data_IF_892920652359
#
_entry.id   IF_892920652359
#
_cell.length_a   1.000
_cell.length_b   1.000
_cell.length_c   1.000
_cell.angle_alpha   90.00
_cell.angle_beta   90.00
_cell.angle_gamma   90.00
#
_symmetry.space_group_name_H-M   'P 1'
#
loop_
_entity.id
_entity.type
_entity.pdbx_description
1 polymer ?
#
# COMPACT_ATOMS: atom_id res chain seq x y z
N UNK A 1 -5.01 -10.03 -31.78
CA UNK A 1 -3.57 -10.35 -31.03
C UNK A 1 -2.25 -9.29 -31.55
N UNK A 2 -2.67 -8.67 -30.66
CA UNK A 2 -1.74 -7.31 -30.43
C UNK A 2 -0.62 -7.79 -28.86
N UNK A 3 0.74 -8.47 -29.37
CA UNK A 3 1.84 -8.20 -28.59
C UNK A 3 2.00 -7.41 -27.69
N UNK A 4 1.28 -7.30 -26.26
CA UNK A 4 2.50 -6.86 -24.93
C UNK A 4 3.82 -6.84 -25.46
N UNK A 5 4.40 -5.40 -25.27
CA UNK A 5 5.97 -5.12 -25.43
C UNK A 5 5.85 -4.81 -24.11
N UNK A 6 6.60 -6.02 -23.25
CA UNK A 6 6.94 -5.81 -22.07
C UNK A 6 8.18 -5.21 -21.95
N UNK A 7 8.19 -3.97 -21.57
CA UNK A 7 9.51 -3.06 -21.58
C UNK A 7 10.49 -3.46 -20.43
N UNK A 8 11.41 -4.56 -20.58
CA UNK A 8 12.43 -5.25 -19.50
C UNK A 8 13.42 -4.18 -19.52
N UNK A 9 13.01 -2.91 -18.50
CA UNK A 9 14.43 -2.28 -18.23
C UNK A 9 15.45 -3.37 -17.54
N UNK A 10 16.21 -3.86 -18.70
CA UNK A 10 17.73 -4.29 -18.11
C UNK A 10 18.26 -3.30 -17.54
N UNK A 11 18.25 -3.28 -16.36
CA UNK A 11 19.25 -2.85 -15.20
C UNK A 11 21.13 -3.03 -15.56
N UNK A 12 21.89 -2.16 -16.27
CA UNK A 12 23.08 -2.40 -16.39
C UNK A 12 24.05 -2.56 -15.68
N UNK A 13 23.94 -3.91 -15.22
CA UNK A 13 24.83 -4.19 -13.89
C UNK A 13 26.01 -4.03 -14.11
N UNK A 14 27.03 -2.85 -13.57
CA UNK A 14 28.34 -3.24 -13.86
C UNK A 14 28.92 -3.32 -12.01
N UNK A 15 29.15 -4.68 -12.11
CA UNK A 15 29.59 -5.07 -10.96
C UNK A 15 30.96 -3.96 -10.70
N UNK A 16 30.83 -3.19 -9.75
CA UNK A 16 31.76 -2.39 -9.54
C UNK A 16 31.75 -3.08 -8.00
N UNK A 17 33.52 -3.71 -7.65
CA UNK A 17 33.74 -4.18 -6.37
C UNK A 17 34.72 -3.05 -5.96
N UNK A 18 34.60 -3.08 -4.97
CA UNK A 18 35.20 -1.62 -4.21
C UNK A 18 36.55 -2.38 -3.55
N UNK A 19 37.74 -2.40 -3.74
CA UNK A 19 38.51 -3.19 -2.73
C UNK A 19 38.79 -1.66 -2.03
N UNK A 20 39.30 -1.81 -0.41
CA UNK A 20 39.50 -1.10 0.38
C UNK A 20 40.85 -0.10 0.54
N UNK A 21 40.57 1.20 -0.31
CA UNK A 21 41.67 1.85 0.37
C UNK A 21 41.12 3.17 1.18
N UNK A 22 42.34 3.23 2.34
CA UNK A 22 42.05 3.71 3.23
C UNK A 22 41.76 5.34 3.10
N UNK A 23 41.24 6.05 2.82
CA UNK A 23 41.46 7.61 3.27
C UNK A 23 39.75 8.30 3.64
N UNK A 24 39.59 8.82 4.10
CA UNK A 24 38.77 9.53 4.99
C UNK A 24 37.14 10.25 4.08
N UNK A 25 36.23 10.33 4.64
CA UNK A 25 34.77 9.48 4.12
C UNK A 25 35.33 8.54 3.17
N UNK A 26 35.00 7.11 3.58
CA UNK A 26 35.39 6.26 2.71
C UNK A 26 34.07 5.83 2.29
N UNK A 27 34.02 6.17 0.93
CA UNK A 27 32.94 5.69 -0.17
C UNK A 27 31.82 6.88 -0.52
N UNK A 28 32.02 7.38 -1.78
CA UNK A 28 30.82 8.20 -2.09
C UNK A 28 30.63 8.09 -3.54
N UNK A 29 29.12 7.63 -3.93
CA UNK A 29 28.71 7.01 -4.56
C UNK A 29 28.10 8.00 -5.81
N UNK A 30 28.65 8.27 -6.67
CA UNK A 30 28.24 9.70 -7.82
C UNK A 30 27.73 9.01 -8.91
N UNK A 31 27.72 7.58 -9.31
CA UNK A 31 27.17 6.70 -10.57
C UNK A 31 25.95 6.26 -9.91
N UNK A 32 24.92 5.89 -11.25
CA UNK A 32 23.71 4.84 -11.28
C UNK A 32 24.80 3.22 -11.42
N UNK A 33 24.47 2.23 -10.26
CA UNK A 33 24.77 1.37 -10.17
C UNK A 33 24.60 0.09 -8.68
N UNK A 34 24.97 -1.17 -9.03
CA UNK A 34 25.07 -1.75 -8.00
C UNK A 34 26.36 -1.88 -7.59
N UNK A 35 26.48 -1.81 -6.04
CA UNK A 35 27.30 -1.63 -5.04
C UNK A 35 26.92 -2.78 -3.96
N UNK A 36 28.66 -3.39 -4.08
CA UNK A 36 28.62 -4.73 -2.53
C UNK A 36 29.85 -4.31 -1.98
N UNK A 37 29.17 -4.38 -0.60
CA UNK A 37 30.41 -4.14 0.35
C UNK A 37 30.89 -6.00 0.01
N UNK A 38 32.42 -5.97 0.28
CA UNK A 38 33.57 -7.07 0.51
C UNK A 38 33.54 -7.28 1.88
N UNK A 39 33.63 -6.12 2.49
CA UNK A 39 34.25 -6.57 4.30
C UNK A 39 33.57 -5.68 4.88
N UNK A 40 33.55 -5.94 6.48
CA UNK A 40 33.26 -5.04 7.29
C UNK A 40 34.05 -3.60 7.18
N UNK A 41 33.32 -2.19 7.65
CA UNK A 41 34.10 -0.57 7.45
C UNK A 41 34.32 -0.57 9.18
N UNK A 42 35.76 -0.30 9.30
CA UNK A 42 35.23 0.61 10.64
C UNK A 42 35.50 2.11 10.32
N UNK A 43 35.06 2.90 10.28
CA UNK A 43 34.86 4.33 10.08
C UNK A 43 35.34 5.27 11.18
N UNK A 44 36.10 6.69 10.77
CA UNK A 44 36.40 7.49 11.96
C UNK A 44 35.66 8.81 11.57
N UNK A 45 35.00 9.51 10.40
CA UNK A 45 34.50 10.78 9.52
C UNK A 45 33.06 10.50 9.53
N UNK A 46 32.83 9.83 7.95
CA UNK A 46 31.53 9.31 8.00
C UNK A 46 31.56 8.36 7.04
N UNK A 47 30.28 7.27 6.70
CA UNK A 47 30.84 6.03 6.28
C UNK A 47 30.23 6.77 4.72
N UNK A 48 29.37 5.98 4.44
CA UNK A 48 28.95 5.76 2.61
C UNK A 48 28.02 7.27 2.68
N UNK A 49 28.42 7.82 1.24
CA UNK A 49 27.36 8.94 0.74
C UNK A 49 26.87 8.30 -0.64
N UNK A 50 25.68 8.65 -0.85
CA UNK A 50 25.20 8.45 -2.18
C UNK A 50 24.30 9.77 -2.67
N UNK A 51 25.37 10.20 -3.78
CA UNK A 51 24.66 11.29 -4.45
C UNK A 51 24.05 11.06 -5.52
N UNK A 52 23.86 10.04 -6.16
CA UNK A 52 23.02 9.31 -7.53
C UNK A 52 22.04 8.45 -7.67
N UNK A 53 21.02 8.68 -8.47
CA UNK A 53 19.95 7.89 -8.99
C UNK A 53 20.23 6.33 -9.08
N UNK A 54 19.03 5.70 -9.33
CA UNK A 54 19.03 4.65 -9.33
C UNK A 54 20.08 3.51 -8.92
N UNK A 55 20.82 3.82 -7.62
CA UNK A 55 21.75 2.76 -6.82
C UNK A 55 20.89 2.17 -6.15
N UNK A 56 21.28 0.89 -6.33
CA UNK A 56 21.64 -0.41 -5.46
C UNK A 56 22.81 -0.62 -4.64
N UNK A 57 22.55 0.15 -3.12
CA UNK A 57 23.73 -0.84 -1.94
C UNK A 57 23.54 -1.83 -1.35
N UNK A 58 24.30 -2.99 -1.69
CA UNK A 58 24.22 -4.04 -1.00
C UNK A 58 24.88 -4.67 0.10
N UNK A 59 24.57 -4.62 1.80
CA UNK A 59 25.95 -5.00 2.31
C UNK A 59 25.91 -6.05 2.27
N UNK A 60 26.00 -7.21 1.56
CA UNK A 60 25.90 -8.85 1.59
C UNK A 60 26.00 -9.15 3.44
N UNK A 61 25.30 -8.77 4.31
CA UNK A 61 25.60 -9.04 5.64
C UNK A 61 26.56 -8.15 6.56
N UNK A 62 28.03 -7.16 5.50
CA UNK A 62 29.23 -6.45 6.04
C UNK A 62 28.68 -5.71 7.03
N UNK A 63 29.57 -4.72 7.91
CA UNK A 63 29.10 -4.07 9.00
C UNK A 63 29.81 -2.86 8.87
N UNK A 64 28.76 -1.61 8.82
CA UNK A 64 29.76 -0.47 8.70
C UNK A 64 29.63 -0.01 9.94
N UNK A 65 30.73 0.27 10.42
CA UNK A 65 31.10 0.73 12.29
C UNK A 65 31.95 1.62 12.54
N UNK A 66 31.18 2.63 13.07
CA UNK A 66 31.58 3.80 13.69
C UNK A 66 32.72 3.69 14.88
N UNK A 67 33.40 4.32 14.76
CA UNK A 67 34.96 4.08 15.84
C UNK A 67 35.36 5.50 16.61
N UNK A 68 34.78 6.68 16.26
CA UNK A 68 35.01 8.06 16.79
C UNK A 68 34.58 8.99 16.37
N UNK A 69 32.89 8.80 15.15
CA UNK A 69 32.71 10.27 14.61
C UNK A 69 31.25 10.84 14.74
N UNK A 70 31.05 12.15 14.55
CA UNK A 70 30.14 12.89 14.30
C UNK A 70 29.06 12.91 13.36
N UNK A 71 29.15 11.99 12.17
CA UNK A 71 28.76 11.93 11.17
C UNK A 71 27.82 10.68 11.22
N UNK A 72 27.53 10.41 9.77
CA UNK A 72 26.46 9.47 9.46
C UNK A 72 26.82 8.35 9.25
N UNK A 73 26.53 7.01 9.36
CA UNK A 73 26.97 5.58 8.41
C UNK A 73 26.45 5.38 7.26
N UNK A 74 25.43 5.93 6.80
CA UNK A 74 24.65 6.04 5.23
C UNK A 74 24.08 7.29 5.27
N UNK A 75 24.33 8.39 4.09
CA UNK A 75 23.73 9.62 3.97
C UNK A 75 23.44 9.55 2.32
N UNK A 76 22.39 9.85 2.02
CA UNK A 76 21.60 10.18 0.70
C UNK A 76 20.94 11.14 0.15
N UNK A 77 21.46 12.04 -0.81
CA UNK A 77 21.53 13.37 -0.52
C UNK A 77 22.31 14.17 -1.53
N UNK A 78 21.97 15.10 -1.99
CA UNK A 78 22.54 16.31 -2.57
C UNK A 78 22.04 17.04 -2.10
N UNK A 79 22.63 18.47 -2.48
CA UNK A 79 21.95 19.98 -2.12
C UNK A 79 21.11 20.50 -3.25
N UNK A 80 21.46 20.10 -4.73
CA UNK A 80 20.89 20.99 -5.74
C UNK A 80 19.64 19.85 -6.52
N UNK A 81 20.19 18.64 -6.54
CA UNK A 81 19.78 17.58 -7.55
C UNK A 81 18.67 16.57 -6.91
N UNK A 82 17.67 16.46 -7.04
CA UNK A 82 16.69 15.32 -6.90
C UNK A 82 17.54 14.07 -7.14
N UNK A 83 17.48 12.81 -5.87
CA UNK A 83 18.12 11.30 -6.11
C UNK A 83 16.78 10.75 -6.03
N UNK A 84 16.64 9.64 -6.89
CA UNK A 84 15.61 8.35 -7.16
C UNK A 84 16.13 7.30 -7.18
N UNK A 85 15.25 6.39 -6.67
CA UNK A 85 15.64 4.52 -7.06
C UNK A 85 16.46 3.95 -6.30
N UNK A 86 16.41 4.45 -4.95
CA UNK A 86 17.53 4.08 -4.34
C UNK A 86 17.17 2.71 -3.44
N UNK A 87 18.12 1.72 -3.59
CA UNK A 87 17.75 0.84 -2.32
C UNK A 87 18.77 0.40 -1.65
N UNK A 88 18.72 0.41 -0.55
CA UNK A 88 19.75 -0.11 0.21
C UNK A 88 19.52 -1.26 0.96
N UNK A 89 20.20 -2.35 1.22
CA UNK A 89 19.85 -3.60 1.57
C UNK A 89 20.65 -4.98 2.14
N UNK A 90 20.58 -5.26 3.12
CA UNK A 90 21.68 -6.58 4.02
C UNK A 90 22.84 -5.79 4.37
N UNK A 91 22.69 -4.40 5.12
CA UNK A 91 23.99 -3.99 5.98
C UNK A 91 23.40 -3.92 7.15
N UNK A 92 24.66 -3.70 8.06
CA UNK A 92 24.50 -3.75 9.93
C UNK A 92 25.60 -2.66 10.06
N UNK A 93 24.51 -1.71 10.28
CA UNK A 93 24.56 0.08 11.07
C UNK A 93 25.36 0.07 12.29
N UNK A 94 26.51 0.34 12.75
CA UNK A 94 26.42 0.31 14.40
C UNK A 94 27.44 1.38 14.90
N UNK A 95 27.06 1.92 16.29
CA UNK A 95 27.59 2.78 17.26
C UNK A 95 27.83 4.43 16.33
N UNK A 96 26.56 4.84 15.37
CA UNK A 96 26.80 6.02 14.61
C UNK A 96 25.87 6.47 15.64
N UNK A 97 25.67 8.18 15.58
CA UNK A 97 25.18 9.24 16.07
C UNK A 97 24.06 9.19 15.50
N UNK A 98 24.20 9.21 13.92
CA UNK A 98 22.86 9.01 12.60
C UNK A 98 23.07 7.64 11.75
N UNK A 99 22.93 6.51 11.95
CA UNK A 99 22.82 5.28 11.45
C UNK A 99 22.64 5.54 9.80
N UNK A 100 21.41 6.05 9.58
CA UNK A 100 20.94 6.31 7.91
C UNK A 100 20.36 8.05 7.96
N UNK A 101 21.09 8.79 7.29
CA UNK A 101 20.31 10.45 6.96
C UNK A 101 19.57 10.31 5.55
N UNK A 102 18.28 10.53 5.22
CA UNK A 102 18.23 10.51 4.04
C UNK A 102 17.47 12.22 3.90
N UNK A 103 17.64 13.16 3.04
CA UNK A 103 17.08 14.15 3.05
C UNK A 103 16.21 14.19 1.72
N UNK A 104 15.30 15.21 2.02
CA UNK A 104 14.36 15.80 1.60
C UNK A 104 14.05 15.84 0.05
N UNK A 105 14.89 15.68 -0.91
CA UNK A 105 15.83 15.60 -1.90
C UNK A 105 15.29 14.14 -2.57
N UNK A 106 15.38 12.94 -1.77
CA UNK A 106 15.25 12.05 -2.09
C UNK A 106 14.12 11.07 -2.48
N UNK A 107 14.00 10.60 -3.46
CA UNK A 107 12.75 10.05 -4.04
C UNK A 107 12.40 8.60 -4.07
N UNK A 108 11.95 7.64 -4.01
CA UNK A 108 11.68 6.31 -4.04
C UNK A 108 13.14 5.52 -3.46
N UNK A 109 13.47 5.43 -2.25
CA UNK A 109 13.76 5.17 -1.56
C UNK A 109 13.98 3.75 -0.62
N UNK A 110 14.25 2.91 -1.08
CA UNK A 110 13.88 1.49 -0.06
C UNK A 110 15.10 1.05 0.88
N UNK A 111 15.33 0.93 2.02
CA UNK A 111 15.50 0.20 3.18
C UNK A 111 15.32 -1.03 3.53
N UNK A 112 15.80 -1.98 3.24
CA UNK A 112 15.26 -3.83 3.75
C UNK A 112 16.58 -4.34 3.94
N UNK A 113 16.26 -5.39 5.30
CA UNK A 113 16.70 -6.22 5.88
C UNK A 113 18.42 -5.79 6.42
N UNK A 114 18.03 -4.63 6.73
CA UNK A 114 19.07 -4.08 7.34
C UNK A 114 18.86 -3.98 9.00
N UNK A 115 20.39 -4.13 10.36
CA UNK A 115 20.37 -4.43 11.15
C UNK A 115 21.23 -2.96 11.79
N UNK A 116 20.31 -2.44 12.90
CA UNK A 116 20.49 -1.16 13.58
C UNK A 116 21.08 -1.82 15.11
N UNK A 117 22.03 -0.96 15.40
CA UNK A 117 22.67 -1.35 16.52
C UNK A 117 23.62 -0.41 17.51
N UNK A 118 23.54 0.44 18.54
CA UNK A 118 23.86 1.50 19.38
C UNK A 118 23.91 2.77 18.89
N UNK A 119 23.29 2.89 17.68
CA UNK A 119 22.70 4.52 16.99
C UNK A 119 22.47 5.53 17.97
N UNK A 120 22.48 6.61 18.13
CA UNK A 120 21.72 7.69 18.52
C UNK A 120 20.45 7.47 17.81
N UNK A 121 20.39 7.68 16.58
CA UNK A 121 18.76 7.70 15.66
C UNK A 121 19.26 6.62 14.68
N UNK A 122 18.63 5.50 14.44
CA UNK A 122 18.80 4.59 13.77
C UNK A 122 18.50 4.81 12.33
N UNK A 123 17.52 6.04 12.21
CA UNK A 123 16.63 6.48 11.15
C UNK A 123 16.65 8.07 11.19
N UNK A 124 17.08 9.14 10.20
CA UNK A 124 16.83 10.77 10.46
C UNK A 124 16.18 11.00 8.57
N UNK A 125 15.38 10.58 8.59
CA UNK A 125 14.75 10.88 7.01
C UNK A 125 13.80 12.24 6.89
N UNK A 126 14.30 13.20 5.83
CA UNK A 126 13.11 14.26 5.42
C UNK A 126 12.44 13.43 4.29
N UNK A 127 12.39 12.19 3.68
CA UNK A 127 12.36 11.59 2.81
C UNK A 127 10.95 11.54 2.57
N UNK A 128 9.72 11.67 1.82
CA UNK A 128 8.12 11.63 2.08
C UNK A 128 7.93 10.20 1.07
N UNK A 129 9.17 9.80 0.18
CA UNK A 129 8.62 8.73 -0.60
C UNK A 129 9.57 7.45 -0.29
N UNK A 130 9.67 6.96 0.83
CA UNK A 130 10.02 6.59 1.77
C UNK A 130 9.49 4.49 1.90
N UNK A 131 10.01 3.40 1.71
CA UNK A 131 9.80 2.24 2.27
C UNK A 131 11.20 1.60 3.09
N UNK A 132 10.61 1.58 4.44
CA UNK A 132 12.05 1.05 5.43
C UNK A 132 11.05 0.05 6.37
N UNK A 133 11.66 -1.24 5.85
CA UNK A 133 10.61 -2.71 6.36
C UNK A 133 11.59 -3.61 6.53
N UNK A 134 10.99 -4.81 7.30
CA UNK A 134 12.00 -5.88 7.13
C UNK A 134 13.64 -5.29 7.88
N UNK A 135 13.45 -4.48 8.15
CA UNK A 135 15.54 -4.16 9.56
C UNK A 135 14.71 -4.88 10.82
N UNK A 136 15.69 -5.14 11.51
CA UNK A 136 16.21 -5.19 12.61
C UNK A 136 16.71 -4.00 13.91
N UNK A 137 15.91 -2.95 14.41
CA UNK A 137 16.49 -2.41 15.34
C UNK A 137 16.20 -2.84 16.74
N UNK A 138 17.47 -2.75 17.28
CA UNK A 138 18.08 -3.26 18.89
C UNK A 138 17.48 -1.91 19.65
N UNK A 139 17.19 -2.22 20.80
CA UNK A 139 16.85 -1.46 22.15
C UNK A 139 17.87 0.06 22.27
N UNK A 140 17.14 0.83 22.54
CA UNK A 140 17.28 2.36 23.24
C UNK A 140 17.98 3.60 22.22
N UNK A 141 17.79 2.99 20.85
CA UNK A 141 17.71 4.16 19.45
C UNK A 141 15.98 4.96 19.38
N UNK A 142 16.75 6.00 18.50
CA UNK A 142 15.06 6.79 18.38
C UNK A 142 15.46 7.21 16.78
N UNK A 143 13.93 7.01 16.27
CA UNK A 143 13.97 7.63 14.79
C UNK A 143 13.14 8.85 14.46
N UNK A 144 13.54 9.93 13.43
CA UNK A 144 12.66 11.18 13.15
C UNK A 144 12.91 10.91 11.45
N UNK A 145 11.32 10.69 11.43
CA UNK A 145 10.75 10.48 9.97
C UNK A 145 9.42 11.15 9.20
N UNK A 146 8.76 11.65 8.70
CA UNK A 146 7.64 12.13 8.46
C UNK A 146 6.69 10.92 7.63
N UNK A 147 7.90 9.97 7.03
CA UNK A 147 6.93 8.73 6.14
C UNK A 147 6.94 7.80 7.68
N UNK A 148 5.97 7.02 7.24
CA UNK A 148 5.75 5.68 7.76
C UNK A 148 6.98 4.41 7.87
N UNK A 149 7.35 4.11 8.45
CA UNK A 149 8.19 2.91 8.20
C UNK A 149 7.65 1.45 8.50
N UNK A 150 7.26 1.43 7.17
CA UNK A 150 6.45 0.27 6.28
C UNK A 150 7.39 -0.04 4.80
N UNK A 151 6.47 -1.71 4.31
CA UNK A 151 6.68 -1.83 3.18
C UNK A 151 5.37 -0.93 1.91
N UNK A 152 5.76 -1.32 0.93
CA UNK A 152 4.78 -1.44 -0.55
C UNK A 152 3.61 -2.73 0.35
N UNK A 153 2.35 -2.86 -0.17
CA UNK A 153 1.38 -4.01 -0.34
C UNK A 153 2.35 -5.37 -0.81
N UNK A 154 2.93 -6.56 -0.04
CA UNK A 154 4.13 -7.43 -0.07
C UNK A 154 2.94 -8.57 -0.51
N UNK A 155 3.22 -9.44 -1.30
CA UNK A 155 3.20 -10.99 -1.11
C UNK A 155 3.96 -11.78 -0.38
N UNK A 156 3.91 -12.23 0.77
CA UNK A 156 4.85 -13.20 1.44
C UNK A 156 4.48 -14.02 2.43
N UNK A 157 5.39 -15.32 2.78
CA UNK A 157 5.20 -16.36 3.36
C UNK A 157 5.47 -15.87 4.77
N UNK A 158 4.95 -16.18 5.95
CA UNK A 158 5.10 -16.08 7.13
C UNK A 158 4.81 -17.62 7.80
N UNK A 159 5.52 -18.38 8.38
CA UNK A 159 5.05 -19.54 9.37
C UNK A 159 4.39 -20.59 8.46
N UNK A 160 5.14 -20.57 7.50
CA UNK A 160 4.55 -21.76 6.17
C UNK A 160 2.83 -21.26 5.56
N UNK A 161 2.74 -19.85 5.94
CA UNK A 161 1.24 -19.34 4.98
C UNK A 161 1.51 -18.70 4.29
N UNK A 162 0.40 -18.13 3.40
CA UNK A 162 1.12 -17.06 2.32
C UNK A 162 -0.09 -15.97 2.96
N UNK A 163 0.29 -14.95 2.77
CA UNK A 163 -0.65 -13.42 3.43
C UNK A 163 -0.29 -12.03 2.20
N UNK A 164 -1.28 -11.33 1.77
CA UNK A 164 -0.91 -10.25 1.18
C UNK A 164 -0.78 -9.17 1.91
N UNK A 165 -0.17 -8.42 2.31
CA UNK A 165 -0.25 -7.47 3.38
C UNK A 165 1.02 -6.71 3.62
N UNK A 166 1.43 -5.49 4.66
CA UNK A 166 2.37 -4.86 4.58
C UNK A 166 2.87 -5.31 5.63
N UNK A 167 4.60 -5.31 5.79
CA UNK A 167 5.27 -5.18 6.66
C UNK A 167 5.82 -4.24 6.94
N UNK A 168 6.14 -4.28 8.44
CA UNK A 168 7.42 -3.30 9.39
C UNK A 168 8.70 -3.61 9.38
N UNK A 169 8.68 -3.33 10.64
CA UNK A 169 10.25 -3.29 11.24
C UNK A 169 10.16 -4.19 12.45
N UNK A 170 11.25 -5.03 12.57
CA UNK A 170 11.55 -5.90 14.38
C UNK A 170 12.00 -5.04 15.24
N UNK A 171 11.20 -4.84 16.21
CA UNK A 171 12.20 -3.68 17.05
C UNK A 171 12.39 -4.79 18.77
N UNK A 172 13.49 -5.52 18.99
CA UNK A 172 14.32 -5.84 19.76
C UNK A 172 13.56 -5.32 21.36
N UNK A 173 13.04 -6.71 21.98
CA UNK A 173 12.25 -6.22 23.28
C UNK A 173 11.10 -5.84 23.37
N UNK A 174 10.09 -4.87 21.77
CA UNK A 174 8.72 -4.49 21.48
C UNK A 174 8.16 -6.49 21.65
N UNK A 175 7.07 -6.36 22.40
CA UNK A 175 6.16 -7.76 22.60
C UNK A 175 4.31 -7.31 22.09
N UNK A 176 4.49 -5.78 21.55
CA UNK A 176 3.00 -5.77 20.90
C UNK A 176 2.03 -5.75 22.43
N UNK A 177 0.71 -5.44 22.42
CA UNK A 177 -0.45 -5.38 22.76
C UNK A 177 -1.01 -6.70 22.31
N UNK A 178 -1.47 -7.23 20.51
CA UNK A 178 -2.35 -8.54 20.90
C UNK A 178 -1.17 -9.09 19.18
N UNK A 179 -1.22 -10.27 19.20
CA UNK A 179 -1.01 -10.61 17.68
C UNK A 179 -1.29 -10.69 17.03
N UNK A 180 -1.36 -10.69 15.40
CA UNK A 180 -1.97 -11.06 14.19
C UNK A 180 -1.41 -11.99 13.61
N UNK A 181 -2.40 -13.02 12.95
CA UNK A 181 -1.92 -14.41 12.14
C UNK A 181 -0.89 -13.82 11.16
N UNK A 182 -0.62 -12.98 10.68
CA UNK A 182 -0.16 -12.37 9.34
C UNK A 182 1.27 -12.12 9.81
N UNK A 183 1.87 -12.56 11.19
CA UNK A 183 3.10 -12.08 12.08
C UNK A 183 3.42 -10.63 11.75
N UNK A 184 2.48 -9.74 11.93
CA UNK A 184 2.68 -8.49 12.62
C UNK A 184 2.04 -8.33 13.75
N UNK A 185 2.50 -7.33 14.72
CA UNK A 185 1.59 -7.10 15.90
C UNK A 185 0.72 -6.04 15.49
N UNK A 186 -0.37 -6.20 15.98
CA UNK A 186 -1.73 -5.41 15.87
C UNK A 186 -1.81 -3.72 16.92
N UNK A 187 -1.78 -2.87 15.75
CA UNK A 187 -1.60 -1.33 16.59
C UNK A 187 0.01 -0.98 16.41
N UNK A 188 -0.02 0.62 15.94
CA UNK A 188 1.65 1.23 15.54
C UNK A 188 2.10 1.22 16.72
N UNK A 189 4.03 0.49 16.27
CA UNK A 189 5.09 1.51 17.26
C UNK A 189 5.25 2.72 17.22
N UNK A 190 5.20 3.49 18.25
CA UNK A 190 5.36 4.79 18.11
C UNK A 190 7.09 4.76 19.04
N UNK A 191 7.81 5.54 18.23
CA UNK A 191 9.11 6.56 18.53
C UNK A 191 9.03 7.51 19.02
N UNK A 192 9.74 7.47 19.96
CA UNK A 192 10.64 9.12 20.41
C UNK A 192 9.16 10.20 20.82
N UNK A 193 7.96 10.09 21.07
CA UNK A 193 6.84 10.61 21.27
C UNK A 193 6.22 11.25 19.94
N UNK A 194 6.26 9.97 19.22
CA UNK A 194 5.04 10.11 17.96
C UNK A 194 6.01 10.71 16.97
N UNK A 195 7.11 10.84 16.60
CA UNK A 195 7.92 11.71 15.58
C UNK A 195 8.29 10.24 14.83
N UNK A 196 8.07 9.43 14.71
CA UNK A 196 8.76 8.18 13.59
C UNK A 196 7.20 7.27 14.60
N UNK A 197 7.04 6.19 13.39
CA UNK A 197 5.79 5.26 13.40
C UNK A 197 5.89 4.70 12.81
N UNK A 198 5.91 2.86 13.67
CA UNK A 198 5.72 1.47 12.45
C UNK A 198 4.26 1.47 12.87
N UNK A 199 3.73 0.90 11.38
CA UNK A 199 2.10 0.76 11.45
C UNK A 199 1.96 -0.68 11.52
N UNK A 200 3.33 -1.39 11.54
CA UNK A 200 3.15 -3.02 10.86
C UNK A 200 4.12 -3.61 11.66
N UNK A 201 4.38 -3.18 12.71
CA UNK A 201 5.36 -3.90 13.84
C UNK A 201 5.71 -5.59 13.78
N UNK A 202 6.75 -6.01 13.34
CA UNK A 202 6.93 -7.75 13.26
C UNK A 202 7.15 -8.13 14.42
N UNK A 203 6.52 -9.37 14.93
CA UNK A 203 6.57 -10.72 15.61
C UNK A 203 7.75 -11.08 15.58
N UNK A 204 8.51 -11.66 14.68
CA UNK A 204 9.48 -12.34 14.57
C UNK A 204 10.76 -11.41 13.63
N UNK A 205 11.57 -11.99 13.93
CA UNK A 205 12.97 -11.35 12.86
C UNK A 205 12.73 -11.92 11.47
N UNK A 206 13.14 -10.81 10.52
CA UNK A 206 13.41 -10.46 9.27
C UNK A 206 13.17 -12.05 8.20
N UNK A 207 14.18 -12.46 8.90
CA UNK A 207 14.67 -13.97 8.66
C UNK A 207 13.10 -14.88 8.50
N UNK A 208 12.45 -14.62 9.24
CA UNK A 208 11.06 -15.57 9.12
C UNK A 208 9.90 -15.18 8.19
N UNK A 209 10.28 -14.19 7.24
CA UNK A 209 9.13 -13.43 6.57
C UNK A 209 10.12 -13.80 5.06
N UNK A 210 9.38 -14.50 4.08
CA UNK A 210 10.07 -14.66 2.74
C UNK A 210 8.62 -14.01 1.74
N UNK A 211 9.70 -13.00 1.28
CA UNK A 211 8.86 -12.28 0.32
C UNK A 211 8.51 -12.82 -1.18
N UNK A 212 7.46 -13.41 -1.40
CA UNK A 212 6.97 -13.87 -2.80
C UNK A 212 6.96 -12.70 -3.86
N UNK A 213 6.42 -11.83 -3.69
CA UNK A 213 6.18 -10.72 -4.60
C UNK A 213 6.08 -9.29 -4.34
N UNK A 214 6.27 -8.28 -4.67
CA UNK A 214 6.09 -6.51 -4.50
C UNK A 214 5.12 -6.03 -5.54
N UNK A 215 3.83 -5.91 -4.67
CA UNK A 215 2.61 -5.31 -5.48
C UNK A 215 3.24 -3.68 -4.89
N UNK A 216 3.61 -3.23 -6.27
CA UNK A 216 3.51 -1.40 -6.45
C UNK A 216 2.37 -1.37 -6.88
N UNK A 217 1.58 -0.23 -6.76
CA UNK A 217 0.71 -0.07 -7.74
C UNK A 217 0.77 0.69 -9.14
N UNK A 218 -0.14 0.16 -10.21
CA UNK A 218 -0.18 0.45 -11.28
C UNK A 218 0.08 2.19 -11.64
N UNK A 219 0.97 2.81 -12.19
CA UNK A 219 0.81 3.86 -12.77
C UNK A 219 0.42 4.12 -14.43
N UNK A 220 -0.62 4.38 -14.49
CA UNK A 220 -0.92 4.71 -16.47
C UNK A 220 -0.11 6.29 -16.44
N UNK A 221 0.74 5.92 -16.89
CA UNK A 221 1.39 7.33 -17.68
C UNK A 221 0.89 7.76 -18.85
N UNK A 222 0.09 8.62 -19.24
CA UNK A 222 -0.22 9.52 -19.89
C UNK A 222 0.36 10.66 -19.93
N UNK A 223 1.06 11.39 -20.46
CA UNK A 223 2.14 12.99 -20.53
C UNK A 223 3.19 12.68 -19.85
N UNK A 224 4.72 11.76 -21.15
CA UNK A 224 5.66 12.23 -20.88
C UNK A 224 6.08 13.58 -21.08
N UNK A 225 6.34 14.27 -19.62
CA UNK A 225 7.53 15.39 -19.40
C UNK A 225 7.25 16.40 -18.48
N UNK A 226 7.26 15.25 -17.32
CA UNK A 226 8.66 15.20 -15.93
C UNK A 226 8.31 13.67 -15.19
N UNK A 227 9.60 13.21 -14.75
CA UNK A 227 9.96 11.97 -14.08
C UNK A 227 8.60 11.56 -13.14
N UNK A 228 7.81 10.66 -13.38
CA UNK A 228 7.18 10.27 -12.58
C UNK A 228 7.95 9.32 -11.48
N UNK A 229 7.65 9.31 -10.26
CA UNK A 229 7.77 7.60 -9.29
C UNK A 229 6.57 7.24 -8.67
N UNK A 230 6.26 6.14 -8.51
CA UNK A 230 5.78 4.95 -7.88
C UNK A 230 4.77 5.46 -6.86
N UNK A 231 3.89 5.29 -6.70
CA UNK A 231 2.76 5.44 -5.38
C UNK A 231 2.68 3.78 -5.08
N UNK A 232 2.47 3.25 -4.04
CA UNK A 232 1.73 4.06 -2.41
C UNK A 232 2.25 3.78 -1.20
N UNK A 233 3.10 5.17 -0.67
CA UNK A 233 2.74 5.32 0.66
C UNK A 233 1.88 5.57 1.45
N UNK A 234 0.88 5.54 2.46
CA UNK A 234 -0.21 6.13 3.18
C UNK A 234 -0.15 7.64 2.82
N UNK A 235 -1.40 8.16 1.69
CA UNK A 235 -1.07 9.08 1.32
C UNK A 235 -0.59 10.51 2.30
N UNK A 236 0.54 11.29 2.54
CA UNK A 236 1.18 11.93 3.02
C UNK A 236 0.06 13.19 4.72
N UNK A 237 -0.29 12.60 5.35
CA UNK A 237 -0.16 13.82 6.49
C UNK A 237 0.28 13.43 7.54
N UNK A 238 1.18 14.39 7.77
CA UNK A 238 2.07 15.00 9.08
C UNK A 238 1.08 15.67 10.26
N UNK A 239 0.18 14.71 10.45
CA UNK A 239 -0.28 15.27 11.99
C UNK A 239 -0.97 14.03 12.67
N UNK A 240 -0.48 13.37 13.46
CA UNK A 240 -0.81 12.11 14.88
C UNK A 240 -1.99 12.43 15.30
N UNK A 241 -3.19 12.45 14.84
CA UNK A 241 -4.32 12.33 15.33
C UNK A 241 -5.42 11.27 14.82
N UNK A 242 -5.44 10.72 13.38
CA UNK A 242 -6.69 9.97 13.31
C UNK A 242 -6.25 8.80 12.46
N UNK A 243 -5.33 7.66 13.47
CA UNK A 243 -4.83 6.61 12.87
C UNK A 243 -6.19 5.74 13.66
N UNK A 244 -7.34 5.59 12.85
CA UNK A 244 -8.68 4.49 12.80
C UNK A 244 -7.72 3.37 12.27
N UNK A 245 -7.39 2.36 13.62
CA UNK A 245 -7.31 0.43 12.86
C UNK A 245 -8.52 0.16 12.23
N UNK A 246 -8.28 0.32 10.67
CA UNK A 246 -9.39 -0.54 9.74
C UNK A 246 -9.46 -1.31 8.75
N UNK A 247 -7.99 -2.31 8.98
CA UNK A 247 -7.65 -3.26 7.57
C UNK A 247 -7.56 -4.38 8.64
N UNK A 248 -8.91 -5.35 8.51
CA UNK A 248 -9.26 -6.85 8.57
C UNK A 248 -8.40 -7.97 8.08
N UNK A 249 -8.06 -8.96 8.05
CA UNK A 249 -6.88 -9.59 7.24
C UNK A 249 -7.89 -10.08 6.56
N UNK A 250 -7.33 -11.11 5.30
CA UNK A 250 -7.65 -12.26 4.31
C UNK A 250 -6.94 -13.30 4.64
N UNK A 251 -7.20 -14.23 5.47
CA UNK A 251 -6.53 -15.48 6.06
C UNK A 251 -7.25 -16.37 4.46
N UNK A 252 -6.43 -17.29 4.31
CA UNK A 252 -6.86 -18.01 3.16
C UNK A 252 -7.24 -19.68 4.39
N UNK A 253 -8.49 -19.86 3.93
CA UNK A 253 -9.07 -21.12 5.06
C UNK A 253 -8.62 -22.26 4.86
N UNK A 254 -8.47 -23.31 5.81
CA UNK A 254 -8.66 -24.24 6.25
C UNK A 254 -9.45 -24.70 7.04
N UNK A 255 -10.34 -25.98 7.41
CA UNK A 255 -11.43 -25.96 8.15
C UNK A 255 -12.03 -26.25 9.68
N UNK A 256 -12.76 -25.78 10.54
CA UNK A 256 -13.25 -26.38 11.23
C UNK A 256 -12.23 -26.77 12.52
N UNK A 257 -13.42 -25.71 14.03
CA UNK A 257 -13.87 -26.22 14.92
C UNK A 257 -14.62 -24.97 15.84
N UNK A 258 -15.61 -25.46 16.14
CA UNK A 258 -16.71 -24.51 17.59
C UNK A 258 -15.79 -24.43 18.96
N UNK A 259 -15.86 -23.05 19.17
CA UNK A 259 -16.49 -23.11 20.60
C UNK A 259 -17.19 -21.26 20.63
N UNK A 260 -17.71 -21.11 21.27
CA UNK A 260 -18.95 -19.88 22.08
C UNK A 260 -17.91 -18.94 23.17
N UNK A 261 -17.90 -17.85 22.40
CA UNK A 261 -17.48 -16.98 23.52
C UNK A 261 -17.78 -15.13 22.95
N UNK A 262 -18.78 -14.73 23.43
CA UNK A 262 -19.19 -13.47 23.93
C UNK A 262 -18.38 -12.29 23.16
N UNK A 263 -18.94 -11.71 22.10
CA UNK A 263 -19.05 -10.10 22.71
C UNK A 263 -18.12 -9.04 22.14
N UNK A 264 -17.80 -8.76 20.96
CA UNK A 264 -17.34 -7.75 20.53
C UNK A 264 -18.34 -7.41 19.11
N UNK A 265 -19.13 -6.09 18.76
CA UNK A 265 -19.46 -5.92 17.64
C UNK A 265 -18.31 -5.91 16.46
N UNK A 266 -17.87 -7.12 15.69
CA UNK A 266 -17.00 -6.68 14.66
C UNK A 266 -17.81 -6.36 13.47
N UNK A 267 -16.97 -5.10 12.74
CA UNK A 267 -17.07 -4.38 11.37
C UNK A 267 -18.15 -5.21 10.79
N UNK A 268 -18.21 -6.66 10.43
CA UNK A 268 -18.41 -7.22 10.02
C UNK A 268 -19.94 -7.28 9.92
N UNK A 269 -20.55 -6.82 11.13
CA UNK A 269 -21.80 -6.96 11.39
C UNK A 269 -22.99 -6.44 10.36
N UNK A 270 -22.59 -5.13 9.69
CA UNK A 270 -23.46 -4.74 8.67
C UNK A 270 -23.51 -5.08 7.48
N UNK A 271 -22.26 -5.63 6.57
CA UNK A 271 -22.30 -6.51 5.79
C UNK A 271 -22.91 -7.51 5.56
N UNK A 272 -23.63 -7.85 4.02
CA UNK A 272 -24.71 -8.72 3.89
C UNK A 272 -24.12 -9.50 4.27
N UNK A 273 -24.47 -10.92 4.60
CA UNK A 273 -24.01 -12.05 4.64
C UNK A 273 -24.12 -13.14 2.88
N UNK A 274 -25.06 -12.37 2.25
CA UNK A 274 -25.65 -12.63 1.15
C UNK A 274 -24.36 -12.88 0.00
N UNK A 275 -23.59 -11.89 0.38
CA UNK A 275 -22.04 -11.88 -0.72
C UNK A 275 -20.97 -13.18 -0.15
N UNK A 276 -20.61 -13.86 -1.19
CA UNK A 276 -20.44 -14.91 -0.61
C UNK A 276 -18.34 -14.65 -0.70
N UNK A 277 -18.26 -13.81 -1.65
CA UNK A 277 -17.02 -13.25 -1.58
C UNK A 277 -16.34 -13.08 -0.66
N UNK A 278 -14.97 -13.31 -0.43
CA UNK A 278 -14.54 -12.46 1.01
C UNK A 278 -13.84 -10.78 0.33
N UNK A 279 -13.34 -11.18 -1.13
CA UNK A 279 -12.97 -9.97 -2.34
C UNK A 279 -13.66 -8.65 -1.65
N UNK A 280 -15.01 -9.53 -2.52
CA UNK A 280 -16.37 -8.38 -2.60
C UNK A 280 -16.93 -7.41 -1.24
N UNK A 281 -16.71 -8.71 -0.29
CA UNK A 281 -17.13 -8.13 1.30
C UNK A 281 -16.16 -7.00 1.35
N UNK A 282 -14.94 -7.25 1.55
CA UNK A 282 -13.89 -6.26 1.84
C UNK A 282 -14.13 -5.06 1.29
N UNK A 283 -14.40 -5.59 -0.03
CA UNK A 283 -14.52 -3.67 -1.08
C UNK A 283 -15.43 -2.87 -0.46
N UNK A 284 -17.07 -3.80 -0.32
CA UNK A 284 -18.02 -3.21 0.17
C UNK A 284 -17.64 -2.69 1.88
N UNK A 285 -17.24 -3.18 2.14
CA UNK A 285 -16.53 -2.94 3.49
C UNK A 285 -15.84 -1.64 3.85
N UNK A 286 -15.00 -1.21 2.92
CA UNK A 286 -14.33 0.03 2.62
C UNK A 286 -14.89 1.04 2.07
N UNK A 287 -15.66 0.76 1.07
CA UNK A 287 -16.87 2.00 0.41
C UNK A 287 -17.80 2.73 0.72
N UNK A 288 -17.85 3.54 0.49
CA UNK A 288 -19.38 4.03 0.84
C UNK A 288 -20.34 3.72 -0.54
N UNK A 289 -21.37 3.15 0.47
CA UNK A 289 -22.26 2.83 -0.66
C UNK A 289 -23.42 4.34 -0.61
N UNK A 290 -23.79 4.69 -2.00
CA UNK A 290 -24.39 5.84 -2.30
C UNK A 290 -25.36 5.90 -2.88
N UNK A 291 -26.46 6.03 -2.44
CA UNK A 291 -27.79 5.55 -2.99
C UNK A 291 -28.68 7.26 -3.61
N UNK A 292 -29.52 7.11 -4.67
CA UNK A 292 -29.98 8.90 -4.95
C UNK A 292 -31.85 9.00 -4.53
N UNK A 293 -32.83 7.75 -3.65
CA UNK A 293 -33.83 8.41 -3.61
C UNK A 293 -33.85 6.95 -2.71
N UNK A 294 -35.18 6.51 -2.14
CA UNK A 294 -35.52 5.62 -1.02
C UNK A 294 -36.04 4.71 -1.72
N UNK A 295 -35.95 4.09 -3.13
CA UNK A 295 -36.06 2.75 -3.82
C UNK A 295 -34.86 2.65 -4.02
N UNK A 296 -33.56 3.15 -4.04
CA UNK A 296 -32.27 2.96 -4.46
C UNK A 296 -31.62 2.52 -3.36
N UNK A 297 -32.05 3.13 -2.21
CA UNK A 297 -31.29 3.05 -0.54
C UNK A 297 -32.04 1.41 -0.18
N UNK A 298 -33.32 0.68 -0.60
CA UNK A 298 -33.33 -0.34 -0.33
C UNK A 298 -32.75 -1.72 -0.93
N UNK A 299 -32.06 -1.28 -2.53
CA UNK A 299 -31.42 -1.95 -2.91
C UNK A 299 -29.77 -1.69 -2.27
N UNK A 300 -29.30 -0.64 -2.03
CA UNK A 300 -27.91 -0.70 -1.66
C UNK A 300 -27.62 -0.61 -0.07
N UNK A 301 -29.45 -0.95 0.71
CA UNK A 301 -29.33 -1.92 1.90
C UNK A 301 -28.81 -3.53 2.04
N UNK A 302 -28.95 -3.71 0.82
CA UNK A 302 -28.64 -4.92 0.95
C UNK A 302 -27.16 -5.56 0.46
N UNK A 303 -26.41 -4.42 0.17
CA UNK A 303 -24.59 -4.55 0.56
C UNK A 303 -24.61 -4.57 1.78
N UNK A 304 -25.13 -3.79 2.45
CA UNK A 304 -24.87 -2.84 3.53
C UNK A 304 -25.49 -2.08 4.61
N UNK A 305 -25.98 -2.56 5.83
CA UNK A 305 -26.96 -1.74 6.82
C UNK A 305 -26.76 0.18 6.77
N UNK A 306 -25.18 0.60 6.79
CA UNK A 306 -24.78 1.84 6.62
C UNK A 306 -24.71 2.41 5.00
N UNK A 307 -25.36 3.30 4.53
CA UNK A 307 -25.89 3.61 3.96
C UNK A 307 -25.63 5.19 3.49
N UNK A 308 -25.32 6.21 2.09
CA UNK A 308 -25.30 7.43 2.26
C UNK A 308 -26.25 8.17 1.19
N UNK A 309 -26.77 9.41 1.30
CA UNK A 309 -27.64 9.66 0.33
C UNK A 309 -26.21 10.50 -0.16
N UNK A 310 -26.57 10.33 -1.85
CA UNK A 310 -25.74 10.80 -2.77
C UNK A 310 -25.75 12.86 -3.15
N UNK A 311 -27.01 13.25 -2.14
CA UNK A 311 -27.04 14.37 -2.31
C UNK A 311 -25.93 15.05 -2.01
N UNK A 312 -25.25 15.99 -2.70
CA UNK A 312 -23.95 17.05 -2.42
C UNK A 312 -22.84 16.21 -1.86
N UNK A 313 -23.04 14.53 -1.94
CA UNK A 313 -21.84 13.75 -1.84
C UNK A 313 -20.11 14.24 -2.62
N UNK A 314 -19.28 14.35 -2.17
CA UNK A 314 -18.24 14.39 -2.85
C UNK A 314 -17.33 13.39 -2.28
N UNK A 315 -16.46 12.98 -4.03
CA UNK A 315 -15.83 11.20 -3.19
C UNK A 315 -14.36 11.91 -2.52
N UNK A 316 -14.38 10.93 -1.60
CA UNK A 316 -13.53 10.90 -0.76
C UNK A 316 -12.57 9.24 -0.15
N UNK A 317 -13.18 8.61 -0.92
CA UNK A 317 -12.58 7.49 -1.16
C UNK A 317 -13.65 5.97 -2.05
N UNK A 318 -13.16 4.80 -1.51
CA UNK A 318 -13.90 3.86 -2.65
C UNK A 318 -15.41 4.52 -2.07
N UNK A 319 -16.57 3.75 -3.86
CA UNK A 319 -17.84 3.93 -3.73
C UNK A 319 -18.36 2.99 -4.14
N UNK A 320 -18.90 2.30 -3.85
CA UNK A 320 -20.73 1.44 -4.46
C UNK A 320 -21.73 2.64 -5.15
N UNK A 321 -21.72 2.93 -6.37
CA UNK A 321 -23.23 3.69 -6.73
C UNK A 321 -24.20 2.87 -6.64
N UNK A 322 -25.43 2.73 -5.82
CA UNK A 322 -26.09 1.94 -6.38
C UNK A 322 -27.74 3.23 -6.99
N UNK A 323 -27.91 2.16 -7.93
CA UNK A 323 -29.31 3.22 -9.10
C UNK A 323 -28.54 4.28 -10.18
N UNK A 324 -29.62 4.37 -10.80
CA UNK A 324 -29.37 4.84 -12.07
C UNK A 324 -29.22 6.56 -12.53
N UNK A 325 -28.44 7.29 -13.14
CA UNK A 325 -28.26 8.95 -13.12
C UNK A 325 -29.73 9.76 -13.61
N UNK A 326 -30.99 9.11 -13.25
CA UNK A 326 -31.84 9.63 -13.12
C UNK A 326 -32.16 10.42 -12.18
N UNK A 327 -31.96 9.40 -10.77
CA UNK A 327 -32.27 9.68 -9.38
C UNK A 327 -31.08 9.72 -8.51
N UNK A 328 -30.15 9.04 -8.83
CA UNK A 328 -28.60 8.76 -8.07
C UNK A 328 -27.68 10.50 -8.58
N UNK A 329 -27.86 11.63 -7.97
CA UNK A 329 -27.16 12.72 -8.32
C UNK A 329 -25.65 12.31 -8.40
N UNK A 330 -25.04 11.86 -8.02
CA UNK A 330 -23.14 11.27 -8.11
C UNK A 330 -23.63 10.58 -9.20
N UNK A 331 -24.43 9.72 -9.23
CA UNK A 331 -24.34 8.64 -10.85
C UNK A 331 -24.71 9.28 -11.98
N UNK A 332 -25.49 10.35 -11.71
CA UNK A 332 -25.53 11.69 -13.09
C UNK A 332 -24.07 12.45 -13.54
N UNK A 333 -23.41 12.39 -12.46
CA UNK A 333 -22.27 13.45 -12.48
C UNK A 333 -21.04 12.20 -13.35
N UNK A 334 -21.11 11.12 -13.10
CA UNK A 334 -19.98 10.08 -13.29
C UNK A 334 -20.19 9.39 -14.15
N UNK A 335 -21.41 9.16 -14.91
CA UNK A 335 -22.42 8.35 -16.08
C UNK A 335 -21.43 8.25 -17.46
N UNK A 336 -21.24 9.32 -17.58
CA UNK A 336 -20.64 9.33 -18.97
C UNK A 336 -19.25 9.38 -18.74
N UNK A 337 -18.48 8.80 -18.00
CA UNK A 337 -17.02 8.42 -17.74
C UNK A 337 -16.94 6.49 -17.44
N UNK A 338 -18.02 6.36 -17.08
CA UNK A 338 -18.13 4.74 -17.62
C UNK A 338 -17.79 4.36 -19.11
N UNK A 339 -17.38 3.14 -18.94
CA UNK A 339 -17.62 2.20 -20.45
C UNK A 339 -18.76 2.15 -21.21
N UNK A 340 -19.66 1.99 -20.35
CA UNK A 340 -21.20 1.70 -20.54
C UNK A 340 -22.22 2.47 -19.46
N UNK A 341 -22.91 3.78 -20.27
CA UNK A 341 -23.19 4.65 -19.30
C UNK A 341 -24.76 4.16 -19.89
N UNK A 342 -25.45 4.40 -18.17
CA UNK A 342 -26.88 3.86 -17.97
C UNK A 342 -27.71 4.62 -18.49
N UNK A 343 -28.59 4.39 -18.69
CA UNK A 343 -30.23 5.54 -18.82
C UNK A 343 -31.84 4.21 -18.70
N UNK A 344 -32.32 5.11 -19.08
CA UNK A 344 -33.66 3.97 -18.65
C UNK A 344 -33.77 3.25 -20.12
N UNK A 345 -33.09 3.69 -21.36
CA UNK A 345 -33.23 2.84 -22.42
C UNK A 345 -32.10 2.21 -22.47
N UNK A 346 -30.79 1.95 -21.88
CA UNK A 346 -29.35 1.02 -21.88
C UNK A 346 -29.32 1.14 -20.45
N UNK A 347 -29.09 -0.41 -20.23
CA UNK A 347 -28.87 -1.48 -21.03
C UNK A 347 -30.14 -2.52 -21.50
N UNK A 348 -31.06 -1.77 -21.38
CA UNK A 348 -32.53 -2.14 -22.09
C UNK A 348 -33.16 -2.92 -21.01
N UNK A 349 -34.77 -3.32 -21.29
CA UNK A 349 -35.49 -4.02 -20.55
C UNK A 349 -35.18 -4.90 -19.00
N UNK A 350 -35.14 -5.04 -17.96
CA UNK A 350 -34.87 -5.55 -16.99
C UNK A 350 -33.27 -6.31 -17.17
N UNK A 351 -32.43 -5.64 -17.79
CA UNK A 351 -30.53 -5.52 -17.79
C UNK A 351 -30.29 -4.23 -16.89
N UNK A 352 -29.14 -4.58 -16.00
CA UNK A 352 -28.61 -4.14 -15.27
C UNK A 352 -26.95 -3.77 -15.25
N UNK A 353 -26.07 -3.32 -15.38
CA UNK A 353 -24.32 -2.72 -15.45
C UNK A 353 -24.02 -3.09 -13.84
N UNK A 354 -23.03 -3.89 -14.13
CA UNK A 354 -21.90 -3.92 -13.05
C UNK A 354 -20.63 -3.51 -13.78
N UNK A 355 -19.81 -2.18 -13.38
CA UNK A 355 -18.77 -1.97 -14.17
C UNK A 355 -18.06 -1.10 -12.80
N UNK A 356 -16.76 -0.79 -12.95
CA UNK A 356 -15.77 -0.53 -12.46
C UNK A 356 -15.08 0.48 -13.09
N UNK A 357 -14.64 1.78 -12.21
CA UNK A 357 -13.94 2.53 -12.76
C UNK A 357 -13.11 3.18 -11.28
N UNK A 358 -11.89 3.91 -11.58
CA UNK A 358 -11.02 4.61 -11.02
C UNK A 358 -11.32 5.90 -11.16
N UNK A 359 -11.75 6.68 -10.26
CA UNK A 359 -11.43 8.04 -10.75
C UNK A 359 -9.96 8.48 -9.70
N UNK A 360 -9.52 9.63 -10.34
CA UNK A 360 -8.31 10.11 -9.60
C UNK A 360 -8.61 11.88 -9.28
N UNK A 361 -8.31 12.10 -8.51
CA UNK A 361 -8.46 13.48 -7.20
C UNK A 361 -6.98 14.57 -7.79
N UNK A 362 -7.53 15.01 -8.77
CA UNK A 362 -5.86 15.88 -8.35
C UNK A 362 -6.07 17.36 -8.07
N UNK A 363 -7.17 17.54 -7.53
CA UNK A 363 -7.41 18.78 -6.74
C UNK A 363 -6.17 19.22 -5.50
N UNK A 364 -5.84 18.46 -5.00
CA UNK A 364 -4.70 18.85 -4.47
C UNK A 364 -3.42 18.47 -4.21
N UNK A 365 -2.81 18.57 -3.39
CA UNK A 365 -1.16 17.99 -3.56
C UNK A 365 -0.97 16.65 -3.64
N UNK A 366 -1.99 15.75 -3.53
CA UNK A 366 -1.76 14.48 -3.52
C UNK A 366 -2.83 14.04 -4.54
N UNK A 367 -2.28 13.07 -5.21
CA UNK A 367 -3.66 12.27 -6.33
C UNK A 367 -4.47 11.09 -5.51
N UNK A 368 -5.36 11.33 -5.11
CA UNK A 368 -6.20 10.23 -4.65
C UNK A 368 -6.75 9.50 -5.60
N UNK A 369 -6.66 7.93 -5.44
CA UNK A 369 -7.26 7.25 -6.21
C UNK A 369 -8.62 6.26 -5.89
N UNK A 370 -9.48 6.28 -6.21
CA UNK A 370 -10.79 5.64 -5.48
C UNK A 370 -11.52 4.71 -6.39
N UNK A 371 -11.86 3.15 -6.00
CA UNK A 371 -12.55 2.61 -7.10
C UNK A 371 -14.06 2.93 -6.73
N UNK A 372 -14.68 2.91 -7.72
CA UNK A 372 -15.74 3.11 -8.19
C UNK A 372 -16.67 2.24 -8.76
N UNK A 373 -17.55 1.53 -7.86
CA UNK A 373 -18.04 0.13 -8.42
C UNK A 373 -19.81 1.27 -8.77
N UNK A 374 -20.18 0.76 -9.92
CA UNK A 374 -21.38 1.28 -10.60
C UNK A 374 -22.21 0.16 -10.58
N UNK A 375 -23.59 0.16 -9.47
CA UNK A 375 -24.90 -0.71 -9.93
C UNK A 375 -26.29 -0.21 -10.51
N UNK A 376 -26.36 -0.05 -11.64
CA UNK A 376 -27.60 0.25 -12.32
C UNK A 376 -28.05 -0.32 -12.73
N UNK A 377 -29.39 -0.44 -13.71
CA UNK A 377 -30.24 -0.58 -14.77
C UNK A 377 -31.11 0.33 -15.19
N UNK A 378 -31.53 -0.27 -16.40
CA UNK A 378 -32.62 0.75 -17.17
C UNK A 378 -33.89 0.18 -16.41
N UNK A 379 -34.38 -0.61 -15.51
CA UNK A 379 -35.64 -0.16 -14.39
C UNK A 379 -35.05 -0.71 -13.53
N UNK A 380 -36.04 -1.04 -12.45
CA UNK A 380 -35.47 -1.51 -11.04
C UNK A 380 -35.63 -2.99 -11.25
N UNK A 381 -36.32 -3.73 -12.00
CA UNK A 381 -35.51 -5.53 -12.04
C UNK A 381 -34.25 -5.26 -13.09
N UNK A 382 -33.82 -4.56 -13.79
CA UNK A 382 -32.60 -4.36 -14.27
C UNK A 382 -31.23 -3.98 -12.98
N UNK A 383 -31.51 -2.88 -12.37
CA UNK A 383 -31.05 -2.22 -11.08
C UNK A 383 -30.75 -3.50 -9.82
N UNK A 384 -32.02 -4.40 -9.76
CA UNK A 384 -31.94 -5.55 -8.95
C UNK A 384 -31.03 -7.19 -9.55
N UNK A 385 -31.27 -7.19 -11.07
CA UNK A 385 -30.12 -8.27 -11.45
C UNK A 385 -28.87 -7.76 -11.35
N UNK A 386 -28.15 -6.27 -11.84
CA UNK A 386 -27.00 -6.24 -11.08
C UNK A 386 -26.24 -6.49 -9.88
N UNK A 387 -27.43 -6.07 -9.20
CA UNK A 387 -26.87 -5.95 -7.40
C UNK A 387 -27.38 -7.62 -6.64
N UNK A 388 -27.97 -8.16 -7.33
CA UNK A 388 -27.86 -9.80 -6.61
C UNK A 388 -26.93 -10.70 -7.71
N UNK A 389 -26.13 -10.44 -9.15
CA UNK A 389 -25.10 -10.72 -9.55
C UNK A 389 -23.82 -10.28 -8.94
N UNK A 390 -23.70 -8.43 -8.46
CA UNK A 390 -22.78 -8.79 -7.28
C UNK A 390 -22.23 -9.45 -6.58
N UNK A 391 -23.37 -9.83 -5.77
CA UNK A 391 -23.06 -10.62 -4.60
C UNK A 391 -22.34 -11.97 -4.86
N UNK A 392 -22.81 -12.33 -5.85
CA UNK A 392 -21.80 -13.49 -6.31
C UNK A 392 -21.03 -13.76 -7.19
N UNK A 393 -20.13 -12.35 -7.01
CA UNK A 393 -18.78 -12.03 -7.74
C UNK A 393 -17.89 -12.35 -6.70
N UNK A 394 -16.96 -13.30 -7.62
CA UNK A 394 -15.78 -13.63 -7.01
C UNK A 394 -14.76 -12.61 -6.68
N UNK A 395 -14.75 -11.78 -7.83
CA UNK A 395 -13.36 -10.31 -7.77
C UNK A 395 -14.61 -9.25 -8.86
N UNK A 396 -14.09 -8.10 -8.53
CA UNK A 396 -14.33 -6.48 -9.80
C UNK A 396 -13.89 -7.31 -11.10
N UNK A 397 -15.26 -7.06 -12.09
CA UNK A 397 -14.65 -7.27 -12.98
C UNK A 397 -13.79 -6.38 -13.61
N UNK A 398 -12.81 -6.64 -14.65
CA UNK A 398 -12.27 -5.72 -15.01
C UNK A 398 -12.77 -5.11 -16.34
N UNK A 399 -14.12 -5.49 -16.80
CA UNK A 399 -14.69 -4.70 -17.52
C UNK A 399 -16.12 -4.69 -17.47
N UNK A 400 -17.30 -3.94 -18.52
CA UNK A 400 -18.51 -4.05 -17.79
C UNK A 400 -19.11 -5.19 -18.01
N UNK A 401 -19.70 -5.90 -16.88
CA UNK A 401 -21.05 -6.63 -16.75
C UNK A 401 -22.37 -6.77 -16.88
N UNK A 402 -22.97 -7.00 -18.56
CA UNK A 402 -24.17 -6.95 -18.55
C UNK A 402 -25.27 -7.86 -17.75
N UNK A 403 -26.14 -7.32 -17.76
CA UNK A 403 -26.75 -8.56 -16.18
C UNK A 403 -28.15 -8.38 -16.52
N UNK A 404 -29.01 -9.59 -17.05
CA UNK A 404 -30.72 -9.71 -17.30
C UNK A 404 -31.01 -10.28 -15.94
N UNK A 405 -32.54 -9.96 -15.67
CA UNK A 405 -33.18 -10.40 -14.75
C UNK A 405 -34.20 -11.64 -15.59
N UNK A 406 -34.02 -12.84 -15.04
CA UNK A 406 -34.61 -14.27 -15.70
C UNK A 406 -36.03 -14.84 -14.55
N UNK A 407 -36.55 -15.46 -15.06
CA UNK A 407 -37.12 -16.36 -14.01
C UNK A 407 -36.67 -17.34 -13.41
N UNK A 408 -35.35 -17.56 -13.75
CA UNK A 408 -34.50 -18.07 -12.94
C UNK A 408 -33.50 -17.32 -12.00
N UNK A 409 -32.99 -16.04 -11.88
CA UNK A 409 -32.54 -15.33 -11.30
C UNK A 409 -31.53 -14.30 -12.43
N UNK A 410 -30.79 -13.50 -11.70
CA UNK A 410 -29.60 -12.62 -12.67
C UNK A 410 -29.06 -13.79 -13.49
N UNK A 411 -28.45 -13.05 -14.93
CA UNK A 411 -27.85 -13.75 -15.57
C UNK A 411 -26.78 -13.03 -16.28
N UNK A 412 -25.76 -13.16 -16.46
CA UNK A 412 -24.66 -12.41 -16.99
C UNK A 412 -25.21 -12.40 -18.73
N UNK A 413 -25.18 -11.67 -19.42
CA UNK A 413 -25.58 -11.42 -21.05
C UNK A 413 -24.49 -10.50 -21.23
N UNK A 414 -24.49 -11.30 -23.06
CA UNK A 414 -23.21 -10.42 -23.37
C UNK A 414 -23.66 -9.06 -25.18
#
# INVERSE_FOLDING_TARGET
>A
MKRFLILVIVALSMLVSADARDIGYNMTINESGTYALSENMLVNYGGIRINASNVVLDGQNHQIICNNSEGTGIYVGTYEDTIENITIKNVKIKNWPTGSYIRWNVKNITVINCEFENNTYFLYSEAVEQYFYLNTIHENQNAETEAPLASPKLVYTYSGNEYTYRLGNYYEGYTGAENEDEGVFKGAYEIDDGSAYDPYPLIKTPENYKIIETLYPEVESEYEEDGALIGDIFALDSKSKNYVITDAPVTPNTPSSTSNGGGGRSYDSDISDEIESKVIKNFVSSATVLFGNGIDEQYAIQLRERVTDANGFTISGNAVIVGGPKANPFAREYNEQFEMPISNDNPGENRGIIQVMTVQDNSGTIIRSYTIVYIAGSDRLGTQAALEYFKTLDELPEGPLMVEWTENGPVVVE
#
